data_IF_438778226289
#
_entry.id   IF_438778226289
#
_cell.length_a   1.000
_cell.length_b   1.000
_cell.length_c   1.000
_cell.angle_alpha   90.00
_cell.angle_beta   90.00
_cell.angle_gamma   90.00
#
_symmetry.space_group_name_H-M   'P 1'
#
loop_
_entity.id
_entity.type
_entity.pdbx_description
1 polymer ?
#
# COMPACT_ATOMS: atom_id res chain seq x y z
N UNK A 1 -21.46 4.48 -3.45
CA UNK A 1 -19.97 4.04 -2.57
C UNK A 1 -20.66 3.37 -1.10
N UNK A 2 -19.68 2.08 -1.30
CA UNK A 2 -20.19 1.24 -0.69
C UNK A 2 -18.68 0.85 0.86
N UNK A 3 -18.95 1.60 1.78
CA UNK A 3 -17.55 1.73 3.17
C UNK A 3 -17.79 0.35 3.74
N UNK A 4 -16.97 -0.30 4.20
CA UNK A 4 -16.80 -1.55 4.88
C UNK A 4 -15.53 -1.31 6.35
N UNK A 5 -16.66 -1.69 7.38
CA UNK A 5 -15.62 -1.00 8.53
C UNK A 5 -14.94 -1.70 9.02
N UNK A 6 -13.43 -2.04 9.01
CA UNK A 6 -12.88 -2.96 9.00
C UNK A 6 -11.54 -2.70 10.77
N UNK A 7 -11.72 -3.92 11.50
CA UNK A 7 -10.29 -3.57 12.22
C UNK A 7 -9.14 -4.11 12.07
N UNK A 8 -8.97 -4.80 10.94
CA UNK A 8 -7.54 -4.97 10.46
C UNK A 8 -6.65 -3.74 9.29
N UNK A 9 -5.51 -3.70 9.80
CA UNK A 9 -5.19 -2.33 8.31
C UNK A 9 -4.66 -3.52 7.02
N UNK A 10 -5.00 -2.21 6.28
CA UNK A 10 -4.53 -2.89 4.59
C UNK A 10 -3.82 -3.23 4.52
N UNK A 11 -3.68 -4.77 3.84
CA UNK A 11 -2.79 -5.50 3.16
C UNK A 11 -1.82 -4.96 2.56
N UNK A 12 -1.32 -3.83 3.02
CA UNK A 12 0.14 -3.15 1.70
C UNK A 12 1.29 -4.11 1.84
N UNK A 13 1.27 -4.09 0.21
CA UNK A 13 2.77 -4.89 -0.22
C UNK A 13 3.79 -4.08 -0.35
N UNK A 14 4.72 -3.78 0.28
CA UNK A 14 6.24 -3.08 0.06
C UNK A 14 7.07 -4.20 -0.82
N UNK A 15 7.21 -3.65 -2.42
CA UNK A 15 7.74 -4.39 -2.93
C UNK A 15 9.34 -3.87 -3.31
N UNK A 16 10.33 -4.96 -3.01
CA UNK A 16 11.78 -4.03 -2.79
C UNK A 16 12.56 -4.89 -4.18
N UNK A 17 13.10 -4.65 -5.39
CA UNK A 17 14.04 -3.89 -6.00
C UNK A 17 15.69 -3.51 -6.03
N UNK A 18 16.30 -4.76 -5.41
CA UNK A 18 17.64 -4.30 -4.76
C UNK A 18 18.49 -4.13 -6.20
N UNK A 19 19.00 -3.31 -6.56
CA UNK A 19 20.26 -3.41 -7.77
C UNK A 19 21.49 -4.07 -6.83
N UNK A 20 22.16 -4.87 -7.74
CA UNK A 20 23.90 -5.78 -6.75
C UNK A 20 24.24 -4.70 -6.46
N UNK A 21 24.71 -3.46 -6.64
CA UNK A 21 25.27 -2.16 -5.92
C UNK A 21 24.75 -1.89 -4.75
N UNK A 22 23.65 -2.20 -4.34
CA UNK A 22 22.79 -1.87 -3.06
C UNK A 22 24.01 -1.90 -2.10
N UNK A 23 23.68 -1.15 -0.69
CA UNK A 23 23.16 0.19 -0.63
C UNK A 23 23.99 1.49 -1.84
N UNK A 24 24.65 1.16 -2.05
CA UNK A 24 25.45 2.24 -3.08
C UNK A 24 24.43 3.01 -4.15
N UNK A 25 23.83 1.89 -4.93
CA UNK A 25 22.31 2.62 -5.71
C UNK A 25 21.52 2.34 -4.86
N UNK A 26 20.52 3.19 -5.27
CA UNK A 26 19.25 2.98 -4.84
C UNK A 26 18.37 2.05 -5.17
N UNK A 27 17.82 1.77 -4.69
CA UNK A 27 16.56 0.53 -4.60
C UNK A 27 15.28 1.17 -5.48
N UNK A 28 14.70 0.35 -6.07
CA UNK A 28 12.96 0.66 -6.24
C UNK A 28 12.26 -0.13 -5.80
N UNK A 29 11.27 0.73 -5.51
CA UNK A 29 10.59 0.56 -4.03
C UNK A 29 8.89 0.99 -4.70
N UNK A 30 8.12 -0.41 -4.79
CA UNK A 30 6.94 -0.36 -5.24
C UNK A 30 5.94 -0.42 -4.00
N UNK A 31 4.94 0.08 -4.08
CA UNK A 31 3.69 -0.36 -3.03
C UNK A 31 2.61 -0.38 -3.88
N UNK A 32 1.98 -1.71 -3.24
CA UNK A 32 0.61 -2.74 -4.03
C UNK A 32 -0.25 -2.59 -2.70
N UNK A 33 -1.52 -2.28 -3.04
CA UNK A 33 -2.73 -2.91 -2.31
C UNK A 33 -3.70 -2.47 -2.47
N UNK A 34 -4.68 -3.54 -2.82
CA UNK A 34 -6.21 -3.74 -2.95
C UNK A 34 -7.37 -2.77 -2.13
N UNK A 35 -6.74 -2.07 -1.23
CA UNK A 35 -7.29 -1.76 0.00
C UNK A 35 -7.45 -0.48 -0.07
N UNK A 36 -6.51 0.27 -0.36
CA UNK A 36 -6.43 1.95 -0.43
C UNK A 36 -6.45 2.19 -2.09
N UNK A 37 -6.80 3.47 -2.28
CA UNK A 37 -7.21 4.40 -3.62
C UNK A 37 -5.34 4.66 -3.59
N UNK A 38 -6.06 5.36 -5.21
CA UNK A 38 -4.76 5.00 -6.03
C UNK A 38 -3.47 6.47 -5.76
N UNK A 39 -4.51 7.36 -5.11
CA UNK A 39 -4.24 8.73 -4.47
C UNK A 39 -3.22 8.29 -2.87
N UNK A 40 -3.84 7.37 -2.37
CA UNK A 40 -3.00 6.87 -1.12
C UNK A 40 -1.58 6.09 -1.96
N UNK A 41 -1.83 5.10 -2.69
CA UNK A 41 -0.86 4.49 -3.30
C UNK A 41 0.38 5.82 -3.56
N UNK A 42 -0.44 6.84 -4.64
CA UNK A 42 0.94 7.64 -4.81
C UNK A 42 1.48 8.70 -3.80
N UNK A 43 0.46 8.54 -2.36
CA UNK A 43 1.07 9.16 -1.24
C UNK A 43 2.18 8.75 -0.93
N UNK A 44 1.72 6.80 -0.62
CA UNK A 44 2.83 6.38 -0.41
C UNK A 44 3.69 6.90 -1.20
N UNK A 45 4.20 6.01 -2.03
CA UNK A 45 4.82 6.45 -2.97
C UNK A 45 6.36 7.35 -3.05
N UNK A 46 5.31 8.37 -2.85
CA UNK A 46 6.23 10.11 -2.53
C UNK A 46 7.11 10.07 -0.91
N UNK A 47 6.55 9.02 0.24
CA UNK A 47 6.98 9.21 1.18
C UNK A 47 8.14 7.91 1.15
N UNK A 48 7.49 6.90 0.19
CA UNK A 48 9.67 5.93 0.34
C UNK A 48 10.39 7.10 -0.85
N UNK A 49 9.47 7.63 -1.43
CA UNK A 49 11.17 7.99 -2.40
C UNK A 49 11.66 9.18 -1.82
N UNK A 50 10.89 10.01 -0.96
CA UNK A 50 11.82 10.61 -0.01
C UNK A 50 12.65 10.16 0.79
N UNK A 51 12.33 8.73 1.56
CA UNK A 51 13.18 8.03 2.48
C UNK A 51 14.06 7.12 1.70
N UNK A 52 14.26 6.86 0.36
CA UNK A 52 15.58 6.75 -0.52
C UNK A 52 16.11 7.32 -0.24
N UNK A 53 15.78 8.84 -1.07
CA UNK A 53 16.70 10.01 -0.96
C UNK A 53 17.80 10.76 -0.09
N UNK A 54 16.93 10.51 1.46
CA UNK A 54 17.85 11.22 2.48
C UNK A 54 18.63 10.14 2.75
N UNK A 55 18.38 8.77 2.66
CA UNK A 55 19.08 7.87 3.22
C UNK A 55 20.16 7.06 1.93
N UNK A 56 20.23 7.62 0.43
CA UNK A 56 21.28 7.66 -0.52
C UNK A 56 22.78 6.86 0.07
N UNK A 57 22.75 5.61 -0.42
CA UNK A 57 24.10 5.07 0.08
C UNK A 57 24.11 4.24 1.67
N UNK A 58 22.68 4.18 2.07
CA UNK A 58 22.93 3.42 2.93
C UNK A 58 21.40 2.46 3.25
N UNK A 59 21.62 1.42 4.05
CA UNK A 59 20.47 0.12 3.96
C UNK A 59 19.16 1.11 4.06
N UNK A 60 17.80 0.91 3.50
CA UNK A 60 17.09 1.72 3.58
C UNK A 60 15.41 1.12 3.89
N UNK A 61 15.54 -0.68 3.80
CA UNK A 61 14.67 -1.72 4.01
C UNK A 61 13.78 -1.31 5.18
N UNK A 62 14.34 -1.38 6.46
CA UNK A 62 13.88 -0.77 7.49
C UNK A 62 12.95 0.43 7.92
N UNK A 63 13.73 1.67 7.46
CA UNK A 63 12.92 2.49 7.29
C UNK A 63 11.65 3.30 6.17
N UNK A 64 11.89 2.41 4.50
CA UNK A 64 10.73 2.21 4.19
C UNK A 64 10.16 2.25 4.93
N UNK A 65 10.05 0.32 5.52
CA UNK A 65 9.03 -0.20 5.68
C UNK A 65 8.19 0.93 7.36
N UNK A 66 8.87 1.30 7.96
CA UNK A 66 7.94 2.09 9.08
C UNK A 66 7.45 3.38 8.59
N UNK A 67 8.14 3.90 7.62
CA UNK A 67 7.67 4.93 7.06
C UNK A 67 6.00 4.59 6.52
N UNK A 68 5.81 3.47 5.76
CA UNK A 68 4.44 2.67 5.15
C UNK A 68 3.90 2.50 6.80
N UNK A 69 4.40 2.58 7.40
CA UNK A 69 3.31 1.62 8.84
C UNK A 69 3.10 3.05 9.03
N UNK A 70 3.56 4.07 9.29
CA UNK A 70 3.33 4.96 10.52
C UNK A 70 2.11 6.06 9.26
N UNK A 71 2.57 6.35 8.07
CA UNK A 71 1.57 6.54 7.28
C UNK A 71 0.32 5.98 7.28
N UNK A 72 -0.09 4.50 7.09
CA UNK A 72 -1.28 3.47 7.48
C UNK A 72 -1.63 4.43 8.66
N UNK A 73 -0.87 4.39 10.11
CA UNK A 73 -1.35 4.11 11.16
C UNK A 73 -1.93 5.88 11.72
N UNK A 74 -1.27 6.93 10.97
CA UNK A 74 -1.50 7.64 11.21
C UNK A 74 -2.79 8.54 10.67
N UNK A 75 -2.71 7.95 9.30
CA UNK A 75 -4.12 8.10 8.41
C UNK A 75 -5.34 7.35 8.24
N UNK A 76 -5.67 6.04 9.69
CA UNK A 76 -6.46 5.16 9.44
C UNK A 76 -7.20 5.58 9.32
N UNK A 77 -8.14 6.80 9.73
CA UNK A 77 -9.08 7.31 10.22
C UNK A 77 -10.31 7.69 8.61
N UNK A 78 -9.16 8.15 7.78
CA UNK A 78 -8.87 8.57 6.41
C UNK A 78 -9.02 7.28 4.75
N UNK A 79 -8.47 6.18 5.76
CA UNK A 79 -7.90 4.58 5.65
C UNK A 79 -9.69 4.00 5.48
N UNK A 80 -10.53 4.19 6.10
CA UNK A 80 -11.95 3.10 6.40
C UNK A 80 -12.80 3.51 4.98
N UNK A 81 -12.32 4.36 4.24
CA UNK A 81 -13.39 4.05 2.70
C UNK A 81 -12.43 3.01 2.02
N UNK A 82 -12.59 1.82 1.84
CA UNK A 82 -12.10 0.68 1.41
C UNK A 82 -12.82 1.05 0.38
N UNK A 83 -11.50 1.58 -0.88
CA UNK A 83 -12.24 1.54 -2.51
C UNK A 83 -12.45 -0.33 -3.30
N UNK A 84 -13.28 -0.33 -3.02
CA UNK A 84 -13.55 -1.75 -3.92
C UNK A 84 -13.68 -1.63 -5.37
N UNK A 85 -14.34 0.06 -5.82
CA UNK A 85 -14.29 -0.18 -7.26
C UNK A 85 -13.25 -0.49 -8.01
N UNK A 86 -13.28 -1.53 -8.63
CA UNK A 86 -12.61 -2.33 -9.76
C UNK A 86 -11.91 -3.87 -8.98
N UNK A 87 -12.67 -4.17 -7.89
CA UNK A 87 -12.20 -5.14 -7.74
C UNK A 87 -12.98 -6.15 -8.07
N UNK A 88 -12.34 -7.56 -8.81
CA UNK A 88 -12.68 -8.76 -9.98
C UNK A 88 -14.30 -9.69 -8.60
N UNK A 89 -13.58 -9.22 -7.48
CA UNK A 89 -14.32 -10.05 -6.34
C UNK A 89 -15.40 -9.11 -6.00
N UNK A 90 -15.85 -8.07 -6.30
CA UNK A 90 -16.81 -6.94 -6.26
C UNK A 90 -18.30 -7.88 -6.66
N UNK A 91 -17.89 -8.14 -7.65
CA UNK A 91 -18.81 -8.46 -8.71
C UNK A 91 -19.57 -10.24 -8.82
N UNK A 92 -19.06 -10.97 -7.60
CA UNK A 92 -19.50 -12.30 -7.61
C UNK A 92 -20.48 -12.50 -6.73
N UNK A 93 -21.37 -11.68 -5.72
CA UNK A 93 -22.08 -11.76 -5.15
C UNK A 93 -23.68 -11.40 -5.09
N UNK A 94 -24.11 -10.97 -6.57
CA UNK A 94 -25.33 -10.86 -7.09
C UNK A 94 -26.02 -12.30 -7.51
N UNK A 95 -25.62 -13.48 -7.69
CA UNK A 95 -25.38 -14.49 -9.18
C UNK A 95 -26.19 -15.91 -8.21
N UNK A 96 -25.93 -15.96 -6.49
CA UNK A 96 -26.16 -17.07 -5.98
C UNK A 96 -26.98 -17.33 -5.03
N UNK A 97 -28.10 -16.18 -4.94
CA UNK A 97 -29.75 -16.89 -4.72
C UNK A 97 -30.46 -16.96 -5.66
N UNK A 98 -30.61 -17.81 -6.21
CA UNK A 98 -31.64 -18.82 -6.47
C UNK A 98 -30.98 -20.16 -7.12
N UNK A 99 -31.58 -20.88 -6.34
CA UNK A 99 -32.06 -22.23 -7.04
C UNK A 99 -31.70 -23.17 -5.63
N UNK A 100 -32.48 -24.22 -5.45
CA UNK A 100 -32.89 -24.90 -3.80
C UNK A 100 -34.03 -24.37 -3.15
#
# INVERSE_FOLDING_TARGET
>A
RKSFDTKQLPPVQLVFRLPKEYPTSEPELTVECIWISKDWTEKIQKELTRAISENSGFPVLFIASQEVKDFVQTNQQESLEICLDDNPYSSAHVGLLRFG
#
